data_IF_693540242765
#
_entry.id   IF_693540242765
#
_cell.length_a   1.000
_cell.length_b   1.000
_cell.length_c   1.000
_cell.angle_alpha   90.00
_cell.angle_beta   90.00
_cell.angle_gamma   90.00
#
_symmetry.space_group_name_H-M   'P 1'
#
loop_
_entity.id
_entity.type
_entity.pdbx_description
1 polymer ?
#
# COMPACT_ATOMS: atom_id res chain seq x y z
N UNK A 1 32.69 3.21 32.05
CA UNK A 1 33.92 1.90 32.12
C UNK A 1 34.24 1.00 33.34
N UNK A 2 32.91 0.17 33.35
CA UNK A 2 33.07 -1.38 34.12
C UNK A 2 33.16 -2.45 33.14
N UNK A 3 34.40 -2.76 32.54
CA UNK A 3 34.58 -4.24 32.22
C UNK A 3 33.60 -4.79 33.32
N UNK A 4 33.18 -5.90 32.94
CA UNK A 4 32.71 -6.94 33.49
C UNK A 4 34.15 -8.07 34.35
N UNK A 5 33.88 -7.94 35.54
CA UNK A 5 34.96 -9.09 36.39
C UNK A 5 34.91 -10.31 36.58
N UNK A 6 35.98 -11.09 35.18
CA UNK A 6 35.67 -12.41 35.38
C UNK A 6 36.21 -13.17 36.37
N UNK A 7 34.42 -13.74 37.00
CA UNK A 7 34.71 -14.23 38.55
C UNK A 7 34.63 -16.04 38.33
N UNK A 8 35.66 -16.58 37.17
CA UNK A 8 36.03 -17.42 37.08
C UNK A 8 36.81 -18.22 37.72
N UNK A 9 36.59 -19.08 39.23
CA UNK A 9 37.90 -20.07 39.38
C UNK A 9 38.41 -20.73 38.32
N UNK A 10 40.07 -20.56 38.55
CA UNK A 10 40.55 -21.19 37.63
C UNK A 10 40.84 -22.68 37.69
N UNK A 11 40.75 -23.27 37.02
CA UNK A 11 40.80 -24.77 36.69
C UNK A 11 41.85 -25.74 37.40
N UNK A 12 41.72 -26.54 38.26
CA UNK A 12 43.06 -26.97 38.51
C UNK A 12 43.44 -28.39 38.48
N UNK A 13 42.41 -29.18 37.20
CA UNK A 13 43.08 -30.16 36.63
C UNK A 13 42.48 -30.16 35.01
N UNK A 14 43.04 -31.32 34.22
CA UNK A 14 42.55 -31.33 32.85
C UNK A 14 40.99 -31.47 32.73
N UNK A 15 40.36 -32.03 33.64
CA UNK A 15 39.04 -32.50 33.44
C UNK A 15 38.19 -31.53 33.83
N UNK A 16 38.12 -30.68 34.65
CA UNK A 16 37.60 -29.46 35.23
C UNK A 16 38.27 -28.51 33.92
N UNK A 17 39.07 -27.96 33.03
CA UNK A 17 39.18 -27.40 32.18
C UNK A 17 38.38 -27.72 30.98
N UNK A 18 38.75 -29.24 30.45
CA UNK A 18 37.24 -29.60 29.44
C UNK A 18 35.78 -29.60 29.77
N UNK A 19 35.79 -29.70 30.90
CA UNK A 19 34.31 -29.84 31.29
C UNK A 19 33.74 -28.02 30.99
N UNK A 20 34.67 -26.96 31.32
CA UNK A 20 34.48 -25.79 31.40
C UNK A 20 34.26 -25.25 29.64
N UNK A 21 35.33 -25.50 28.79
CA UNK A 21 34.80 -25.76 27.87
C UNK A 21 34.25 -26.27 27.03
N UNK A 22 33.67 -27.55 27.64
CA UNK A 22 32.46 -28.17 26.29
C UNK A 22 31.32 -26.96 26.76
N UNK A 23 30.84 -26.53 28.24
CA UNK A 23 30.02 -26.02 28.62
C UNK A 23 30.04 -24.64 27.91
N UNK A 24 30.73 -24.05 27.78
CA UNK A 24 31.85 -22.27 26.72
C UNK A 24 30.64 -22.52 25.41
N UNK A 25 31.36 -24.54 25.10
CA UNK A 25 31.31 -24.40 23.70
C UNK A 25 29.79 -24.26 23.58
N UNK A 26 28.94 -25.12 24.49
CA UNK A 26 27.62 -25.21 24.36
C UNK A 26 26.64 -24.16 24.40
N UNK A 27 26.78 -23.68 25.32
CA UNK A 27 26.80 -22.00 25.62
C UNK A 27 26.74 -20.92 24.41
N UNK A 28 28.03 -20.89 23.64
CA UNK A 28 27.99 -20.20 22.34
C UNK A 28 27.33 -20.47 21.24
N UNK A 29 27.23 -22.27 21.16
CA UNK A 29 26.29 -22.60 20.25
C UNK A 29 24.80 -22.24 19.78
N UNK A 30 24.11 -22.60 21.31
CA UNK A 30 22.98 -21.79 21.54
C UNK A 30 22.51 -20.56 21.23
N UNK A 31 23.56 -19.86 21.73
CA UNK A 31 23.39 -17.78 21.71
C UNK A 31 24.13 -17.69 20.05
N UNK A 32 24.58 -18.65 19.41
CA UNK A 32 24.59 -18.44 17.88
C UNK A 32 22.99 -18.83 17.20
N UNK A 33 22.87 -19.83 17.73
CA UNK A 33 21.42 -20.35 16.91
C UNK A 33 20.32 -19.52 17.24
N UNK A 34 20.44 -18.95 18.80
CA UNK A 34 19.46 -18.30 19.14
C UNK A 34 19.20 -16.36 18.25
N UNK A 35 20.57 -16.23 17.94
CA UNK A 35 20.40 -14.90 17.18
C UNK A 35 20.61 -15.35 15.53
N UNK A 36 20.74 -16.20 15.14
CA UNK A 36 20.51 -17.06 13.95
C UNK A 36 19.24 -17.10 13.78
N UNK A 37 18.00 -17.44 14.62
CA UNK A 37 16.27 -17.47 14.19
C UNK A 37 16.50 -15.85 14.38
N UNK A 38 16.59 -15.11 15.26
CA UNK A 38 16.32 -13.94 15.62
C UNK A 38 17.00 -12.73 14.22
N UNK A 39 17.69 -13.22 13.59
CA UNK A 39 18.19 -12.74 12.33
C UNK A 39 16.94 -12.81 11.46
N UNK A 40 16.61 -14.16 11.47
CA UNK A 40 15.77 -14.63 10.02
C UNK A 40 14.07 -13.94 10.06
N UNK A 41 13.75 -14.32 11.74
CA UNK A 41 12.62 -13.80 12.04
C UNK A 41 12.26 -11.78 11.57
N UNK A 42 13.27 -11.27 11.88
CA UNK A 42 13.41 -9.50 11.66
C UNK A 42 13.62 -9.81 9.91
N UNK A 43 14.33 -10.60 9.47
CA UNK A 43 14.33 -10.19 7.57
C UNK A 43 13.34 -10.44 6.99
N UNK A 44 12.28 -11.81 7.74
CA UNK A 44 11.27 -11.98 7.34
C UNK A 44 10.13 -10.85 7.35
N UNK A 45 9.92 -10.10 8.61
CA UNK A 45 9.58 -9.35 9.22
C UNK A 45 9.48 -7.93 8.19
N UNK A 46 10.39 -7.58 7.60
CA UNK A 46 10.98 -6.22 7.30
C UNK A 46 9.89 -6.97 5.75
N UNK A 47 11.10 -7.71 5.03
CA UNK A 47 10.57 -7.91 3.73
C UNK A 47 8.49 -8.40 3.85
N UNK A 48 8.25 -8.53 4.88
CA UNK A 48 6.36 -8.41 4.95
C UNK A 48 5.91 -7.10 4.84
N UNK A 49 6.97 -5.67 5.80
CA UNK A 49 6.35 -4.38 6.15
C UNK A 49 6.56 -3.78 4.37
N UNK A 50 7.44 -4.51 3.86
CA UNK A 50 7.99 -3.77 2.30
C UNK A 50 7.11 -4.20 1.12
N UNK A 51 6.76 -5.35 1.05
CA UNK A 51 5.43 -5.63 0.43
C UNK A 51 4.34 -5.29 1.10
N UNK A 52 3.85 -4.54 1.59
CA UNK A 52 2.56 -4.45 2.48
C UNK A 52 2.89 -2.68 2.73
N UNK A 53 3.78 -2.01 2.21
CA UNK A 53 4.18 -0.48 1.80
C UNK A 53 3.79 -0.32 -0.11
N UNK A 54 4.41 -1.75 -0.64
CA UNK A 54 3.81 -1.31 -2.01
C UNK A 54 2.60 -1.25 -2.88
N UNK A 55 1.78 -2.29 -1.48
CA UNK A 55 0.48 -2.61 -2.40
C UNK A 55 -0.60 -1.77 -1.29
N UNK A 56 0.11 -0.74 -0.18
CA UNK A 56 -0.77 0.33 0.52
C UNK A 56 -0.99 1.62 -0.77
N UNK A 57 -2.46 2.18 -0.85
CA UNK A 57 -2.17 3.46 -1.42
C UNK A 57 -1.70 4.45 -0.84
N UNK A 58 -0.58 5.28 -1.78
CA UNK A 58 -0.12 6.19 -0.93
C UNK A 58 0.59 7.38 -2.10
N UNK A 59 0.09 7.72 -3.28
CA UNK A 59 0.24 8.40 -3.89
C UNK A 59 -1.22 8.99 -4.35
N UNK A 60 -1.00 10.30 -4.88
CA UNK A 60 -2.33 10.79 -5.55
C UNK A 60 -2.37 9.81 -6.83
N UNK A 61 -3.59 10.01 -7.54
CA UNK A 61 -3.97 9.18 -8.57
C UNK A 61 -3.90 10.23 -10.04
N UNK A 62 -3.09 10.94 -9.39
CA UNK A 62 -2.51 11.78 -10.69
C UNK A 62 -1.49 12.48 -11.07
N UNK A 63 -0.88 12.35 -12.41
CA UNK A 63 0.80 12.99 -12.27
C UNK A 63 1.17 14.19 -11.59
N UNK A 64 2.22 13.71 -11.19
CA UNK A 64 2.27 15.38 -10.29
C UNK A 64 3.14 16.69 -10.83
N UNK A 65 3.15 15.87 -12.56
CA UNK A 65 3.43 17.00 -13.61
C UNK A 65 2.50 17.87 -14.14
N UNK A 66 1.19 17.24 -13.41
CA UNK A 66 -0.13 17.65 -13.97
C UNK A 66 -0.29 19.37 -13.43
N UNK A 67 -1.74 19.59 -14.40
CA UNK A 67 -1.68 20.78 -13.33
C UNK A 67 -3.89 20.43 -12.88
N UNK A 68 -3.59 20.19 -11.81
CA UNK A 68 -4.69 20.12 -10.89
C UNK A 68 -4.96 20.45 -9.56
N UNK A 69 -6.58 20.47 -9.34
CA UNK A 69 -6.67 20.63 -7.96
C UNK A 69 -7.76 19.76 -7.61
N UNK A 70 -7.87 19.98 -6.07
CA UNK A 70 -8.99 18.88 -5.41
C UNK A 70 -10.66 19.71 -5.23
N UNK A 71 -11.43 19.20 -6.14
CA UNK A 71 -12.67 19.83 -6.58
C UNK A 71 -13.55 19.07 -5.16
N UNK A 72 -13.60 18.07 -5.01
CA UNK A 72 -14.35 17.79 -3.71
C UNK A 72 -13.92 16.66 -3.11
N UNK A 73 -14.28 16.57 -1.28
CA UNK A 73 -13.37 16.02 -0.51
C UNK A 73 -14.37 14.62 -0.25
N UNK A 74 -13.63 13.58 0.25
CA UNK A 74 -14.84 12.59 0.89
C UNK A 74 -15.13 13.03 2.37
N UNK A 75 -16.38 12.59 2.39
CA UNK A 75 -17.53 13.28 3.63
C UNK A 75 -19.06 13.60 3.16
N UNK A 76 -19.83 13.88 3.60
CA UNK A 76 -21.09 14.71 3.69
C UNK A 76 -20.95 15.74 3.00
N UNK A 77 -20.92 16.25 1.90
CA UNK A 77 -21.60 17.41 0.80
C UNK A 77 -22.82 17.37 0.28
N UNK A 78 -23.24 18.46 -0.44
CA UNK A 78 -24.75 19.08 -0.79
C UNK A 78 -23.93 18.45 -2.27
N UNK A 79 -25.15 17.70 -2.59
CA UNK A 79 -25.19 17.08 -4.49
C UNK A 79 -25.25 17.83 -5.53
N UNK A 80 -24.18 18.41 -6.37
CA UNK A 80 -24.27 18.92 -7.45
C UNK A 80 -25.42 19.41 -7.89
N UNK A 81 -25.98 18.18 -8.08
CA UNK A 81 -27.46 17.94 -9.04
C UNK A 81 -28.63 19.02 -8.50
N UNK A 82 -28.83 17.99 -7.09
CA UNK A 82 -30.14 18.08 -6.23
C UNK A 82 -30.13 19.01 -4.85
N UNK A 83 -29.06 19.47 -4.74
CA UNK A 83 -28.62 20.58 -3.44
C UNK A 83 -29.15 19.33 -2.10
N UNK A 84 -29.11 18.35 -2.22
CA UNK A 84 -29.55 17.51 -1.07
C UNK A 84 -28.40 17.14 -0.54
N UNK A 85 -28.00 16.63 0.46
CA UNK A 85 -26.87 16.32 1.39
C UNK A 85 -26.85 14.82 1.57
N UNK A 86 -25.65 14.44 0.51
CA UNK A 86 -25.19 13.09 0.18
C UNK A 86 -23.88 13.11 0.57
N UNK A 87 -23.02 11.30 1.05
CA UNK A 87 -22.32 11.20 1.18
C UNK A 87 -21.08 10.98 0.30
N UNK A 88 -20.04 11.66 -0.21
CA UNK A 88 -18.90 11.20 -0.97
C UNK A 88 -18.19 10.35 -0.85
N UNK A 89 -17.70 9.45 -1.36
CA UNK A 89 -17.16 8.19 -0.93
C UNK A 89 -15.94 7.95 -1.54
N UNK A 90 -15.51 9.75 -2.09
CA UNK A 90 -13.60 9.35 -2.21
C UNK A 90 -13.43 11.12 -2.72
N UNK A 91 -12.43 10.61 -3.28
CA UNK A 91 -11.91 12.26 -3.33
C UNK A 91 -12.23 12.96 -5.14
N UNK A 92 -12.43 13.83 -5.62
CA UNK A 92 -12.61 14.03 -6.46
C UNK A 92 -11.51 15.34 -6.71
N UNK A 93 -10.33 14.62 -8.04
CA UNK A 93 -9.31 15.58 -8.83
C UNK A 93 -9.71 15.85 -9.86
N UNK A 94 -10.01 17.52 -10.16
CA UNK A 94 -10.08 18.25 -11.28
C UNK A 94 -8.44 18.01 -11.72
N UNK A 95 -8.84 18.05 -13.39
CA UNK A 95 -7.74 18.49 -14.22
C UNK A 95 -8.38 18.69 -15.82
N UNK A 96 -7.22 18.51 -16.78
CA UNK A 96 -7.37 18.72 -17.99
C UNK A 96 -7.57 17.30 -18.71
N UNK A 97 -8.43 17.14 -19.23
CA UNK A 97 -9.18 15.86 -19.66
C UNK A 97 -7.97 15.52 -20.54
N UNK A 98 -7.91 13.89 -20.68
CA UNK A 98 -6.54 13.41 -20.68
C UNK A 98 -5.01 13.08 -20.32
N UNK A 99 -5.45 14.12 -18.97
CA UNK A 99 -4.15 13.83 -17.76
C UNK A 99 -4.35 12.37 -17.45
N UNK A 100 -2.76 11.93 -17.06
CA UNK A 100 -2.61 10.89 -16.80
C UNK A 100 -3.40 10.56 -15.45
N UNK A 101 -3.81 9.14 -15.60
CA UNK A 101 -4.51 8.50 -13.71
C UNK A 101 -3.48 7.54 -14.02
N UNK A 102 -2.87 7.60 -12.49
CA UNK A 102 -2.07 6.13 -12.29
C UNK A 102 -2.64 5.52 -11.13
N UNK A 103 -1.96 4.23 -10.74
CA UNK A 103 -2.24 3.46 -9.86
C UNK A 103 -1.48 3.95 -8.61
N UNK A 104 -2.35 3.76 -7.64
CA UNK A 104 -1.85 4.22 -6.00
C UNK A 104 -0.72 3.31 -5.41
N UNK A 105 -0.81 2.38 -5.72
CA UNK A 105 -0.05 0.98 -4.81
C UNK A 105 0.05 -0.23 -6.38
N UNK A 106 1.14 -0.97 -5.76
CA UNK A 106 1.43 -2.45 -6.84
C UNK A 106 -0.46 -3.05 -6.70
N UNK A 107 -0.68 -3.85 -7.46
CA UNK A 107 -1.92 -4.49 -7.69
C UNK A 107 -2.60 -4.83 -8.71
N UNK A 108 -3.62 -5.77 -8.90
CA UNK A 108 -4.18 -6.49 -9.85
C UNK A 108 -5.66 -5.26 -9.99
N UNK A 109 -5.94 -5.44 -11.94
CA UNK A 109 -6.52 -5.09 -12.18
C UNK A 109 -8.39 -5.87 -11.58
N UNK A 110 -9.04 -5.48 -11.04
CA UNK A 110 -10.48 -6.49 -10.37
C UNK A 110 -11.20 -5.94 -11.60
N UNK A 111 -11.49 -4.82 -12.05
CA UNK A 111 -12.55 -4.50 -12.95
C UNK A 111 -12.12 -3.02 -14.18
N UNK A 112 -12.83 -3.24 -15.52
CA UNK A 112 -12.82 -2.49 -16.48
C UNK A 112 -13.75 -2.11 -16.37
N UNK A 113 -14.82 -1.14 -16.01
CA UNK A 113 -16.04 -1.45 -16.97
C UNK A 113 -16.73 0.22 -17.13
N UNK A 114 -18.28 0.21 -17.41
CA UNK A 114 -18.81 1.39 -17.41
C UNK A 114 -20.06 1.30 -16.85
N UNK A 115 -20.14 2.11 -15.89
CA UNK A 115 -21.66 2.47 -15.31
C UNK A 115 -22.32 3.93 -15.17
N UNK A 116 -23.49 3.90 -15.24
CA UNK A 116 -24.06 5.26 -15.61
C UNK A 116 -23.02 6.20 -14.34
N UNK A 117 -23.26 6.04 -13.40
CA UNK A 117 -23.16 7.52 -12.19
C UNK A 117 -21.24 7.40 -12.75
N UNK A 118 -20.66 6.60 -12.09
CA UNK A 118 -19.47 6.50 -12.26
C UNK A 118 -18.74 6.73 -13.69
N UNK A 119 -19.24 6.86 -14.68
CA UNK A 119 -18.62 6.52 -16.18
C UNK A 119 -17.87 5.36 -15.84
N UNK A 120 -16.60 5.34 -17.49
CA UNK A 120 -15.55 4.68 -17.49
C UNK A 120 -14.74 4.49 -16.41
N UNK A 121 -14.75 3.29 -15.69
CA UNK A 121 -14.15 3.01 -14.70
C UNK A 121 -12.91 1.84 -14.46
N UNK A 122 -11.93 2.14 -13.57
CA UNK A 122 -11.06 0.54 -13.19
C UNK A 122 -11.23 0.89 -11.89
N UNK A 123 -11.08 -0.77 -11.59
CA UNK A 123 -11.31 -1.06 -10.00
C UNK A 123 -9.89 -2.12 -9.81
N UNK A 124 -8.41 -1.61 -8.43
CA UNK A 124 -7.67 -2.10 -8.40
C UNK A 124 -7.62 -2.91 -7.21
N UNK A 125 -7.21 -4.14 -6.83
CA UNK A 125 -7.10 -4.85 -5.90
C UNK A 125 -5.63 -5.01 -5.87
N UNK A 126 -5.31 -4.58 -4.88
CA UNK A 126 -3.54 -4.24 -3.98
C UNK A 126 -3.58 -5.44 -2.94
N UNK A 127 -4.78 -6.24 -2.34
CA UNK A 127 -3.99 -6.78 -1.34
C UNK A 127 -4.44 -6.36 -0.33
N UNK A 128 -4.04 -7.17 0.96
CA UNK A 128 -4.23 -7.03 2.27
C UNK A 128 -5.61 -5.82 2.74
N UNK A 129 -6.48 -6.22 1.93
CA UNK A 129 -7.90 -5.99 2.42
C UNK A 129 -8.28 -4.35 1.71
N UNK A 130 -6.93 -3.69 0.65
CA UNK A 130 -7.02 -2.85 0.30
C UNK A 130 -7.37 -2.35 -1.02
N UNK A 131 -8.56 -2.00 -1.61
CA UNK A 131 -9.06 -1.76 -3.18
C UNK A 131 -9.16 -0.20 -3.56
N UNK A 132 -9.02 -0.37 -4.84
CA UNK A 132 -8.99 1.35 -5.14
C UNK A 132 -9.54 1.70 -6.50
N UNK A 133 -10.67 2.79 -6.69
CA UNK A 133 -11.48 2.73 -7.71
C UNK A 133 -11.98 4.15 -8.16
N UNK A 134 -10.85 4.42 -9.56
CA UNK A 134 -10.81 5.28 -10.57
C UNK A 134 -11.93 5.76 -11.53
N UNK A 135 -12.75 6.94 -11.72
CA UNK A 135 -13.75 6.57 -12.18
C UNK A 135 -13.48 8.28 -13.16
N UNK A 136 -14.91 8.46 -13.85
CA UNK A 136 -15.30 9.36 -14.85
C UNK A 136 -13.96 9.06 -15.76
N UNK A 137 -13.51 8.18 -16.41
CA UNK A 137 -12.64 8.20 -17.61
C UNK A 137 -12.74 8.32 -18.45
N UNK A 138 -11.98 8.83 -19.38
CA UNK A 138 -11.97 9.73 -20.72
C UNK A 138 -12.43 8.58 -21.55
N UNK A 139 -12.35 7.57 -21.61
CA UNK A 139 -12.35 6.25 -22.19
C UNK A 139 -12.15 4.93 -21.18
N UNK A 140 -12.72 4.01 -21.88
CA UNK A 140 -12.57 2.62 -21.18
C UNK A 140 -10.74 2.56 -21.38
N UNK A 141 -10.20 2.28 -20.36
CA UNK A 141 -9.07 1.98 -20.26
C UNK A 141 -8.60 0.17 -21.12
N UNK A 142 -7.59 0.99 -21.53
CA UNK A 142 -7.35 -1.28 -22.09
C UNK A 142 -6.63 -1.53 -21.43
N UNK A 143 -6.95 -2.01 -20.49
CA UNK A 143 -6.77 -2.91 -19.58
C UNK A 143 -7.43 -4.56 -19.60
N UNK A 144 -6.47 -5.49 -19.16
CA UNK A 144 -7.07 -6.60 -18.80
C UNK A 144 -7.52 -6.86 -17.40
N UNK A 145 -8.69 -7.28 -17.01
CA UNK A 145 -8.77 -8.02 -15.80
C UNK A 145 -7.90 -8.74 -15.28
N UNK A 146 -7.24 -9.12 -14.13
CA UNK A 146 -5.93 -9.88 -13.75
C UNK A 146 -5.03 -9.49 -14.25
N UNK A 147 -4.51 -8.36 -15.10
CA UNK A 147 -3.34 -7.55 -15.64
C UNK A 147 -3.01 -6.81 -14.27
N UNK A 148 -1.42 -7.05 -13.74
CA UNK A 148 -0.78 -6.91 -12.81
C UNK A 148 -0.37 -5.24 -13.24
N UNK A 149 -0.22 -4.54 -11.94
CA UNK A 149 0.14 -2.83 -12.52
C UNK A 149 0.61 -2.60 -11.44
N UNK A 150 1.72 -1.70 -11.32
CA UNK A 150 2.70 -1.08 -10.89
C UNK A 150 2.17 0.29 -9.79
N UNK A 151 2.75 0.64 -8.73
CA UNK A 151 2.74 1.87 -8.23
C UNK A 151 3.38 2.91 -9.23
N UNK A 152 2.01 3.85 -9.73
CA UNK A 152 2.63 5.02 -10.58
C UNK A 152 2.53 4.50 -12.21
N UNK A 153 1.96 3.17 -12.71
CA UNK A 153 1.95 3.14 -13.89
C UNK A 153 0.46 3.67 -14.15
N UNK A 154 0.28 3.94 -15.54
CA UNK A 154 -0.63 4.67 -16.39
C UNK A 154 -1.58 3.99 -16.53
N UNK A 155 -3.21 3.87 -15.69
CA UNK A 155 -4.17 3.16 -15.76
C UNK A 155 -5.17 3.72 -16.47
N UNK A 156 -4.96 4.73 -16.81
CA UNK A 156 -6.11 5.51 -17.88
C UNK A 156 -5.65 6.99 -17.76
N UNK A 157 -7.15 7.60 -18.41
CA UNK A 157 -7.25 9.24 -18.60
C UNK A 157 -8.07 9.93 -18.15
N UNK A 158 -8.03 10.95 -17.34
CA UNK A 158 -8.69 11.60 -17.05
C UNK A 158 -9.88 12.29 -18.19
N UNK A 159 -11.33 12.35 -17.27
CA UNK A 159 -12.02 12.80 -18.60
C UNK A 159 -13.93 13.07 -17.92
N UNK A 160 -14.88 13.41 -18.44
CA UNK A 160 -16.07 13.57 -17.71
C UNK A 160 -16.99 12.97 -18.24
N UNK A 161 -16.92 10.90 -18.01
CA UNK A 161 -17.76 10.53 -18.23
C UNK A 161 -18.70 9.87 -17.62
N UNK A 162 -19.72 9.37 -17.27
CA UNK A 162 -20.92 9.30 -16.16
C UNK A 162 -21.78 10.65 -15.90
N UNK A 163 -21.88 10.46 -14.66
CA UNK A 163 -22.69 11.90 -13.98
C UNK A 163 -21.49 12.24 -12.94
N UNK A 164 -21.43 13.32 -13.93
CA UNK A 164 -20.27 14.51 -13.92
C UNK A 164 -20.05 15.72 -14.25
N UNK A 165 -19.96 17.35 -13.79
CA UNK A 165 -19.90 18.24 -13.97
C UNK A 165 -18.66 18.73 -14.54
N UNK A 166 -17.77 18.21 -14.67
CA UNK A 166 -16.83 18.39 -15.46
C UNK A 166 -15.51 17.56 -15.40
N UNK A 167 -14.27 17.80 -16.24
CA UNK A 167 -13.44 16.98 -15.92
C UNK A 167 -12.71 16.73 -14.61
N UNK A 168 -12.40 15.24 -14.06
CA UNK A 168 -12.12 14.86 -12.93
C UNK A 168 -11.75 13.68 -12.93
N UNK A 169 -10.99 12.86 -12.17
CA UNK A 169 -11.15 11.59 -11.62
C UNK A 169 -11.36 11.68 -10.39
N UNK A 170 -12.46 10.66 -10.28
CA UNK A 170 -13.55 10.31 -8.99
C UNK A 170 -11.91 8.87 -8.49
N UNK A 171 -11.92 9.03 -7.56
CA UNK A 171 -11.18 8.12 -6.08
C UNK A 171 -11.29 8.04 -5.35
N UNK A 172 -11.61 6.65 -5.32
CA UNK A 172 -12.19 6.11 -4.23
C UNK A 172 -11.40 4.81 -3.35
N UNK A 173 -10.95 4.63 -1.68
CA UNK A 173 -10.23 4.11 -1.11
C UNK A 173 -11.36 3.17 -0.25
N UNK A 174 -10.99 2.16 -0.36
CA UNK A 174 -11.64 0.64 0.46
C UNK A 174 -10.97 0.18 1.17
N UNK A 175 -10.79 -0.15 2.52
CA UNK A 175 -10.09 -1.13 3.24
C UNK A 175 -11.17 -2.20 4.02
N UNK A 176 -10.99 -3.77 3.73
CA UNK A 176 -11.56 -4.73 3.90
C UNK A 176 -13.35 -4.15 4.00
N UNK A 177 -13.33 -3.70 2.46
CA UNK A 177 -14.96 -3.40 2.28
C UNK A 177 -15.46 -2.57 3.05
N UNK A 178 -14.88 -1.22 3.56
CA UNK A 178 -14.89 -0.13 4.00
C UNK A 178 -14.43 0.75 3.20
N UNK A 179 -14.97 2.08 2.52
CA UNK A 179 -14.62 3.14 2.54
C UNK A 179 -13.88 3.87 3.27
N UNK A 180 -12.43 4.46 3.04
CA UNK A 180 -11.94 5.28 3.86
C UNK A 180 -11.90 6.74 3.33
N UNK A 181 -11.47 7.35 3.48
CA UNK A 181 -10.88 8.75 3.20
C UNK A 181 -9.46 8.65 3.10
N UNK A 182 -9.98 9.08 1.17
CA UNK A 182 -8.34 8.96 0.70
C UNK A 182 -7.12 9.42 1.01
#
# INVERSE_FOLDING_TARGET
DESPAWEGKVPTDAGDLLSQTYLAFNRLERESQFLENSFSDIESSMEQDEAARDHTPSILPISPSADYYISDRYGYRSDPYTGQRQFHGGLDIAGHSGTNILATANGVVEKVQRDRRIGNYVKLDHGHGFKTVYGHMLRKPDLQVGQVVERGDVIGHLGNTGRSTGPHVHYAVHRNGQSKDP
#
